data_IF_899119860374
#
_entry.id   IF_899119860374
#
_cell.length_a   1.000
_cell.length_b   1.000
_cell.length_c   1.000
_cell.angle_alpha   90.00
_cell.angle_beta   90.00
_cell.angle_gamma   90.00
#
_symmetry.space_group_name_H-M   'P 1'
#
loop_
_entity.id
_entity.type
_entity.pdbx_description
1 polymer ?
#
# COMPACT_ATOMS: atom_id res chain seq x y z
N UNK A 1 17.25 2.80 9.90
CA UNK A 1 16.15 2.85 8.86
C UNK A 1 14.88 2.17 9.74
N UNK A 2 14.05 2.55 9.97
CA UNK A 2 12.60 1.77 10.35
C UNK A 2 12.34 0.87 9.18
N UNK A 3 11.35 -0.32 9.46
CA UNK A 3 11.17 -0.92 7.93
C UNK A 3 9.78 -1.06 8.50
N UNK A 4 8.54 -1.10 7.69
CA UNK A 4 7.06 -1.59 7.62
C UNK A 4 7.38 -2.55 6.99
N UNK A 5 7.39 -3.84 7.15
CA UNK A 5 6.76 -5.32 6.22
C UNK A 5 5.28 -4.82 5.49
N UNK A 6 5.68 -5.83 4.42
CA UNK A 6 4.11 -5.86 3.81
C UNK A 6 2.98 -6.67 3.89
N UNK A 7 3.12 -7.63 5.49
CA UNK A 7 2.25 -7.78 6.38
C UNK A 7 1.44 -6.86 6.78
N UNK A 8 1.82 -5.92 7.35
CA UNK A 8 1.22 -4.83 7.74
C UNK A 8 0.35 -3.66 7.09
N UNK A 9 -0.79 -5.07 6.48
CA UNK A 9 -1.98 -4.20 5.32
C UNK A 9 -2.85 -3.70 6.15
N UNK A 10 -3.16 -2.45 5.97
CA UNK A 10 -4.64 -1.87 5.93
C UNK A 10 -5.23 -1.91 4.40
N UNK A 11 -6.98 -2.26 4.89
CA UNK A 11 -8.01 -1.75 3.51
C UNK A 11 -8.75 -0.65 3.43
N UNK A 12 -8.35 0.21 5.03
CA UNK A 12 -9.41 1.48 4.48
C UNK A 12 -8.18 2.34 5.71
N UNK A 13 -8.75 3.61 5.26
CA UNK A 13 -7.94 4.25 6.34
C UNK A 13 -8.84 4.83 7.66
N UNK A 14 -8.30 4.95 8.63
CA UNK A 14 -9.37 4.56 9.32
C UNK A 14 -7.80 5.14 11.18
N UNK A 15 -8.51 6.30 11.96
CA UNK A 15 -8.15 6.72 13.59
C UNK A 15 -8.06 5.36 14.02
N UNK A 16 -8.81 4.14 13.80
CA UNK A 16 -8.82 2.83 14.93
C UNK A 16 -7.27 2.33 14.64
N UNK A 17 -6.89 2.45 13.22
CA UNK A 17 -5.84 1.22 13.27
C UNK A 17 -4.47 1.54 13.90
N UNK A 18 -4.22 0.77 14.44
CA UNK A 18 -2.71 0.41 15.48
C UNK A 18 -1.55 0.95 14.42
N UNK A 19 -1.01 2.03 15.36
CA UNK A 19 0.48 1.96 14.05
C UNK A 19 0.90 0.62 13.74
N UNK A 20 1.53 0.33 12.89
CA UNK A 20 2.54 -1.18 12.91
C UNK A 20 4.18 -0.14 12.98
N UNK A 21 3.98 1.68 12.89
CA UNK A 21 5.78 1.56 13.37
C UNK A 21 5.46 3.38 14.00
N UNK A 22 6.35 3.52 14.79
CA UNK A 22 6.28 4.89 15.22
C UNK A 22 7.45 5.50 14.56
N UNK A 23 7.64 7.00 14.12
CA UNK A 23 8.78 7.80 13.73
C UNK A 23 9.23 8.73 14.36
N UNK A 24 10.34 9.91 14.53
CA UNK A 24 9.94 11.09 14.66
C UNK A 24 10.33 11.84 13.52
N UNK A 25 10.21 12.91 13.25
CA UNK A 25 9.89 13.94 12.05
C UNK A 25 11.35 13.81 11.55
N UNK A 26 11.87 13.64 10.00
CA UNK A 26 13.25 13.51 9.67
C UNK A 26 13.95 12.47 9.55
N UNK A 27 13.23 11.48 10.16
CA UNK A 27 13.60 10.04 10.40
C UNK A 27 13.03 8.84 8.73
N UNK A 28 14.47 8.13 8.05
CA UNK A 28 14.07 7.84 7.63
C UNK A 28 13.14 6.21 7.60
N UNK A 29 12.19 5.51 6.83
CA UNK A 29 11.81 5.15 6.60
C UNK A 29 11.28 4.16 5.61
N UNK A 30 11.33 2.66 5.96
CA UNK A 30 11.62 1.36 4.35
C UNK A 30 9.93 0.79 4.28
N UNK A 31 9.26 1.37 3.20
CA UNK A 31 8.00 0.10 3.42
C UNK A 31 8.03 -0.44 2.07
N UNK A 32 7.80 -2.01 2.91
CA UNK A 32 7.28 -2.99 1.63
C UNK A 32 5.96 -3.25 0.98
N UNK A 33 5.66 -2.65 0.26
CA UNK A 33 4.35 -2.75 -0.53
C UNK A 33 3.90 -4.25 -1.31
N UNK A 34 2.78 -4.27 -1.22
CA UNK A 34 1.84 -5.10 -1.97
C UNK A 34 1.53 -4.75 -3.27
N UNK A 35 1.41 -5.28 -4.43
CA UNK A 35 0.50 -5.36 -5.55
C UNK A 35 -1.16 -4.64 -5.11
N UNK A 36 -1.20 -3.92 -6.13
CA UNK A 36 -2.45 -3.26 -6.10
C UNK A 36 -3.96 -4.60 -5.98
N UNK A 37 -3.76 -5.71 -6.45
CA UNK A 37 -4.44 -6.77 -6.61
C UNK A 37 -3.69 -7.54 -5.20
N UNK A 38 -3.48 -7.31 -4.51
CA UNK A 38 -3.25 -7.89 -3.03
C UNK A 38 -2.15 -9.73 -3.66
N UNK A 39 -1.03 -9.35 -4.51
CA UNK A 39 -0.31 -10.89 -4.56
C UNK A 39 -1.25 -11.73 -5.52
N UNK A 40 -2.34 -11.78 -5.60
CA UNK A 40 -3.10 -12.40 -6.16
C UNK A 40 -2.90 -13.02 -7.41
N UNK A 41 -2.70 -12.15 -8.09
CA UNK A 41 -2.54 -11.85 -9.93
C UNK A 41 -0.93 -12.51 -10.14
N UNK A 42 -0.97 -13.82 -10.54
CA UNK A 42 0.20 -14.41 -11.02
C UNK A 42 1.09 -15.53 -11.61
N UNK A 43 0.31 -14.61 -13.21
CA UNK A 43 0.09 -14.91 -14.38
C UNK A 43 -1.30 -14.73 -14.89
N UNK A 44 -1.11 -14.87 -16.29
CA UNK A 44 -2.26 -14.32 -17.18
C UNK A 44 -3.05 -14.94 -16.97
N UNK A 45 -3.20 -16.19 -16.73
CA UNK A 45 -3.94 -17.19 -16.62
C UNK A 45 -5.24 -17.18 -15.15
N UNK A 46 -4.82 -15.91 -14.77
CA UNK A 46 -5.67 -15.88 -13.31
C UNK A 46 -6.54 -14.46 -14.05
N UNK A 47 -8.01 -15.08 -13.67
CA UNK A 47 -8.69 -14.12 -14.19
C UNK A 47 -9.55 -13.56 -12.96
N UNK A 48 -10.29 -12.33 -13.64
CA UNK A 48 -10.66 -10.95 -12.52
C UNK A 48 -11.41 -11.97 -11.56
N UNK A 49 -13.10 -12.83 -11.86
CA UNK A 49 -13.67 -13.40 -10.99
C UNK A 49 -13.03 -14.42 -10.33
N UNK A 50 -11.77 -14.50 -10.16
CA UNK A 50 -10.94 -15.35 -8.81
C UNK A 50 -10.46 -14.16 -8.14
N UNK A 51 -10.48 -13.31 -8.20
CA UNK A 51 -9.94 -12.63 -7.54
C UNK A 51 -11.06 -12.31 -6.24
N UNK A 52 -10.15 -12.65 -4.76
CA UNK A 52 -11.11 -11.23 -3.58
C UNK A 52 -10.73 -10.27 -3.47
N UNK A 53 -11.74 -9.57 -4.02
CA UNK A 53 -12.00 -8.52 -4.00
C UNK A 53 -11.71 -7.26 -2.87
N UNK A 54 -11.95 -8.40 -1.42
CA UNK A 54 -11.81 -7.63 -0.34
C UNK A 54 -10.23 -7.50 0.24
N UNK A 55 -9.08 -7.93 -0.73
CA UNK A 55 -7.84 -7.50 -0.70
C UNK A 55 -6.93 -7.04 -1.68
N UNK A 56 -7.69 -6.38 -2.35
CA UNK A 56 -7.12 -5.20 -3.28
C UNK A 56 -6.80 -3.83 -2.63
N UNK A 57 -5.93 -3.07 -3.19
CA UNK A 57 -5.64 -1.79 -2.47
C UNK A 57 -5.37 -1.83 -1.39
N UNK A 58 -4.58 -3.27 -1.19
CA UNK A 58 -4.01 -3.02 0.78
C UNK A 58 -2.56 -2.03 0.79
N UNK A 59 -2.65 -1.22 1.71
CA UNK A 59 -1.55 -0.21 1.97
C UNK A 59 -0.65 -0.40 3.03
N UNK A 60 0.12 -0.62 3.28
CA UNK A 60 1.36 -0.82 4.14
C UNK A 60 1.35 0.17 5.44
N UNK A 61 0.85 -0.42 6.30
CA UNK A 61 0.78 0.88 7.45
C UNK A 61 -0.07 0.50 8.31
N UNK A 62 -0.73 1.65 9.92
CA UNK A 62 -0.13 2.96 9.34
C UNK A 62 1.42 3.47 10.12
N UNK A 63 1.57 4.57 9.61
CA UNK A 63 2.90 5.23 10.49
C UNK A 63 2.31 6.01 11.10
N UNK A 64 2.90 5.93 12.27
CA UNK A 64 2.89 7.02 13.65
C UNK A 64 3.79 7.99 13.40
N UNK A 65 3.68 9.59 13.32
CA UNK A 65 4.52 10.61 13.35
C UNK A 65 4.79 11.39 14.65
N UNK A 66 5.44 11.04 15.36
CA UNK A 66 6.01 11.93 16.55
C UNK A 66 5.40 13.16 16.24
N UNK A 67 4.73 13.96 17.22
CA UNK A 67 4.13 15.59 17.22
C UNK A 67 3.78 16.10 16.13
N UNK A 68 2.78 15.34 14.85
CA UNK A 68 2.07 15.50 14.21
C UNK A 68 0.47 15.53 14.68
N UNK A 69 0.10 17.03 14.38
CA UNK A 69 -1.50 16.95 14.97
C UNK A 69 -1.95 17.36 13.75
N UNK A 70 -3.49 17.65 14.12
CA UNK A 70 -4.51 18.07 13.07
C UNK A 70 -4.88 19.46 12.81
N UNK A 71 -4.43 19.65 11.48
CA UNK A 71 -3.84 21.31 10.59
C UNK A 71 -2.39 20.83 10.02
N UNK A 72 -1.68 20.34 11.04
CA UNK A 72 -0.34 19.78 10.25
C UNK A 72 -0.41 19.52 8.80
N UNK A 73 0.92 19.38 8.24
CA UNK A 73 1.02 19.24 6.35
C UNK A 73 2.34 18.07 7.15
N UNK A 74 2.12 16.50 6.67
CA UNK A 74 3.11 15.56 6.66
C UNK A 74 4.04 15.96 4.92
N UNK A 75 5.05 15.97 5.11
CA UNK A 75 5.90 16.29 3.74
C UNK A 75 6.98 15.10 3.47
N UNK A 76 6.50 14.32 2.98
CA UNK A 76 7.10 12.84 2.87
C UNK A 76 8.32 12.83 1.19
N UNK A 77 8.96 12.92 1.24
CA UNK A 77 10.33 12.77 0.79
C UNK A 77 10.99 11.85 -0.23
N UNK A 78 10.04 10.81 -1.26
CA UNK A 78 10.44 9.70 -1.79
C UNK A 78 11.98 9.66 -2.62
N UNK A 79 12.45 9.18 -1.45
CA UNK A 79 14.07 8.98 -1.93
C UNK A 79 14.42 7.42 -2.70
N UNK A 80 13.70 6.76 -3.01
CA UNK A 80 13.87 5.14 -3.73
C UNK A 80 12.62 4.85 -3.86
N UNK A 81 12.49 4.06 -4.77
CA UNK A 81 11.56 3.11 -5.35
C UNK A 81 12.35 1.93 -5.72
N UNK A 82 11.92 0.73 -5.13
CA UNK A 82 12.41 -0.62 -5.58
C UNK A 82 11.36 -1.58 -6.26
N UNK A 83 11.20 -2.13 -7.25
CA UNK A 83 10.17 -2.61 -8.31
C UNK A 83 10.69 -4.17 -7.65
N UNK A 84 10.03 -5.04 -7.73
CA UNK A 84 9.66 -6.10 -8.47
C UNK A 84 10.06 -7.05 -10.09
N UNK A 85 10.59 -7.64 -10.04
CA UNK A 85 11.26 -8.06 -11.96
C UNK A 85 9.24 -8.10 -12.66
N UNK A 86 8.55 -8.30 -11.83
CA UNK A 86 7.37 -8.60 -12.66
C UNK A 86 6.14 -7.24 -12.24
N UNK A 87 5.30 -6.95 -12.78
CA UNK A 87 3.68 -6.05 -12.70
C UNK A 87 2.94 -6.64 -13.29
N UNK A 88 1.56 -6.73 -13.33
CA UNK A 88 0.20 -6.75 -13.87
C UNK A 88 -0.42 -5.84 -14.06
N UNK A 89 -1.03 -6.06 -15.62
CA UNK A 89 -2.13 -5.08 -15.83
C UNK A 89 -3.39 -5.84 -16.69
N UNK A 90 -4.85 -5.45 -15.95
CA UNK A 90 -6.33 -6.01 -16.43
C UNK A 90 -6.61 -4.82 -17.24
N UNK A 91 -7.55 -5.70 -17.73
CA UNK A 91 -8.49 -5.31 -18.58
C UNK A 91 -10.22 -5.88 -17.80
N UNK A 92 -10.65 -4.88 -17.73
CA UNK A 92 -11.98 -5.65 -16.88
C UNK A 92 -13.22 -5.03 -16.88
N UNK A 93 -14.13 -6.15 -18.38
CA UNK A 93 -15.34 -5.58 -18.70
C UNK A 93 -16.25 -4.68 -17.22
N UNK A 94 -16.85 -3.61 -18.10
CA UNK A 94 -17.61 -2.54 -17.32
C UNK A 94 -16.93 -1.21 -15.75
N UNK A 95 -15.37 -1.86 -16.22
CA UNK A 95 -14.16 -0.84 -15.26
C UNK A 95 -13.72 -0.23 -16.50
N UNK A 96 -13.18 1.26 -15.46
CA UNK A 96 -12.21 1.81 -16.59
C UNK A 96 -12.91 2.86 -17.39
N UNK A 97 -12.08 3.95 -18.37
CA UNK A 97 -12.85 4.56 -19.01
C UNK A 97 -13.61 3.99 -20.95
N UNK A 98 -13.52 3.05 -20.72
CA UNK A 98 -13.39 2.05 -21.99
C UNK A 98 -15.10 1.74 -21.91
N UNK A 99 -15.88 1.96 -21.09
CA UNK A 99 -16.99 1.01 -20.62
C UNK A 99 -18.11 0.82 -21.32
#
# INVERSE_FOLDING_TARGET
MKRIRRENLIYTFSPKHKPAEVVSPGEYVLFETEDAFGGQVRGEETPPDKLDWSRVDGATGPLYVEGADPGDTLVVDILDIKLQERGAIAVIPGYGGLS
#
